data_IF_661499148886
#
_entry.id   IF_661499148886
#
_cell.length_a   1.000
_cell.length_b   1.000
_cell.length_c   1.000
_cell.angle_alpha   90.00
_cell.angle_beta   90.00
_cell.angle_gamma   90.00
#
_symmetry.space_group_name_H-M   'P 1'
#
loop_
_entity.id
_entity.type
_entity.pdbx_description
1 polymer ?
#
# COMPACT_ATOMS: atom_id res chain seq x y z
N UNK A 1 19.92 5.55 10.38
CA UNK A 1 18.50 4.53 10.91
C UNK A 1 18.84 3.25 9.62
N UNK A 2 18.11 1.90 10.62
CA UNK A 2 18.59 0.57 10.18
C UNK A 2 17.21 0.76 8.87
N UNK A 3 17.39 0.00 7.78
CA UNK A 3 17.04 0.04 6.80
C UNK A 3 15.53 -0.61 6.80
N UNK A 4 14.34 -0.35 6.90
CA UNK A 4 13.06 -1.01 7.22
C UNK A 4 12.52 -1.86 6.00
N UNK A 5 12.04 -3.00 6.31
CA UNK A 5 11.48 -3.63 4.91
C UNK A 5 9.82 -4.08 5.97
N UNK A 6 8.96 -4.05 4.85
CA UNK A 6 7.56 -4.43 5.08
C UNK A 6 7.29 -5.56 4.48
N UNK A 7 6.67 -6.52 4.63
CA UNK A 7 5.62 -7.54 3.74
C UNK A 7 4.25 -6.88 3.47
N UNK A 8 3.91 -6.74 2.34
CA UNK A 8 2.45 -6.95 1.86
C UNK A 8 1.85 -8.21 1.68
N UNK A 9 0.39 -8.60 2.06
CA UNK A 9 -0.47 -9.50 1.63
C UNK A 9 -1.60 -9.14 1.10
N UNK A 10 -2.47 -9.91 0.34
CA UNK A 10 -3.51 -10.32 0.18
C UNK A 10 -4.53 -11.14 0.64
N UNK A 11 -4.90 -11.78 1.82
CA UNK A 11 -5.77 -12.52 2.19
C UNK A 11 -6.93 -12.70 1.43
N UNK A 12 -7.75 -11.98 1.06
CA UNK A 12 -9.05 -12.04 0.59
C UNK A 12 -9.35 -12.95 -1.05
N UNK A 13 -8.14 -13.65 -0.84
CA UNK A 13 -7.73 -14.44 -2.50
C UNK A 13 -7.67 -15.89 -1.75
N UNK A 14 -8.54 -16.23 -0.61
CA UNK A 14 -8.36 -17.80 0.04
C UNK A 14 -7.74 -17.84 1.26
N UNK A 15 -7.01 -17.02 2.17
CA UNK A 15 -6.07 -17.20 3.22
C UNK A 15 -6.85 -17.61 4.34
N UNK A 16 -7.04 -18.39 5.02
CA UNK A 16 -7.72 -18.68 6.35
C UNK A 16 -7.30 -17.68 7.43
N UNK A 17 -8.10 -17.50 8.53
CA UNK A 17 -7.37 -16.30 9.55
C UNK A 17 -6.18 -17.12 10.20
N UNK A 18 -5.84 -18.06 10.48
CA UNK A 18 -5.15 -19.09 10.50
C UNK A 18 -3.71 -19.04 9.67
N UNK A 19 -3.96 -18.78 8.78
CA UNK A 19 -2.48 -18.52 7.52
C UNK A 19 -2.30 -17.11 7.67
N UNK A 20 -3.28 -16.31 7.84
CA UNK A 20 -2.47 -14.61 8.40
C UNK A 20 -1.88 -14.87 9.60
N UNK A 21 -1.92 -15.69 10.29
CA UNK A 21 -1.65 -15.39 11.56
C UNK A 21 -0.01 -16.16 11.38
N UNK A 22 -0.26 -16.95 11.17
CA UNK A 22 1.06 -17.84 10.92
C UNK A 22 2.27 -16.97 10.43
N UNK A 23 1.52 -16.57 8.86
CA UNK A 23 2.08 -15.47 8.02
C UNK A 23 3.34 -14.24 8.82
N UNK A 24 2.26 -13.74 9.52
CA UNK A 24 2.36 -13.06 10.58
C UNK A 24 3.60 -12.72 11.41
N UNK A 25 3.39 -13.74 11.81
CA UNK A 25 4.37 -14.46 13.05
C UNK A 25 5.74 -15.01 11.87
N UNK A 26 5.67 -15.26 11.17
CA UNK A 26 6.88 -15.79 10.59
C UNK A 26 7.63 -14.31 9.70
N UNK A 27 6.89 -13.67 9.37
CA UNK A 27 7.44 -12.35 8.76
C UNK A 27 7.85 -11.61 10.13
N UNK A 28 7.64 -11.60 11.09
CA UNK A 28 8.01 -10.96 12.21
C UNK A 28 9.25 -11.45 12.27
N UNK A 29 9.57 -13.02 12.80
CA UNK A 29 10.36 -14.08 13.20
C UNK A 29 11.70 -13.55 12.24
N UNK A 30 11.26 -13.52 10.93
CA UNK A 30 12.03 -13.10 9.93
C UNK A 30 12.72 -11.65 9.95
N UNK A 31 12.48 -10.89 10.73
CA UNK A 31 13.04 -9.39 10.79
C UNK A 31 12.71 -8.49 9.80
N UNK A 32 11.28 -8.79 9.69
CA UNK A 32 10.30 -8.04 8.60
C UNK A 32 9.97 -6.90 9.59
N UNK A 33 9.78 -5.41 9.56
CA UNK A 33 9.44 -3.63 10.28
C UNK A 33 7.81 -3.63 10.11
N UNK A 34 7.37 -4.27 9.13
CA UNK A 34 6.13 -4.10 9.18
C UNK A 34 5.13 -5.29 8.05
N UNK A 35 3.85 -5.22 8.57
CA UNK A 35 3.27 -6.00 7.81
C UNK A 35 1.75 -5.28 7.28
N UNK A 36 1.55 -5.37 5.80
CA UNK A 36 0.76 -4.51 5.40
C UNK A 36 -0.74 -5.35 4.56
N UNK A 37 -2.05 -5.25 4.73
CA UNK A 37 -3.10 -6.21 4.39
C UNK A 37 -3.74 -5.38 3.42
N UNK A 38 -3.88 -5.93 1.82
CA UNK A 38 -4.73 -5.18 1.26
C UNK A 38 -6.32 -5.41 1.56
N UNK A 39 -7.26 -4.64 1.36
CA UNK A 39 -8.80 -4.15 0.56
C UNK A 39 -9.19 -5.15 -0.40
N UNK A 40 -9.37 -6.29 -0.51
CA UNK A 40 -9.58 -7.43 -1.57
C UNK A 40 -10.42 -8.56 -1.30
N UNK A 41 -11.53 -8.77 -1.37
CA UNK A 41 -12.83 -9.30 -0.32
C UNK A 41 -12.73 -10.02 1.09
N UNK A 42 -12.30 -8.99 1.55
CA UNK A 42 -11.92 -8.85 2.91
C UNK A 42 -12.23 -7.20 4.18
N UNK A 43 -12.54 -7.64 4.92
CA UNK A 43 -12.46 -6.18 6.04
C UNK A 43 -10.99 -6.25 6.64
N UNK A 44 -10.47 -5.23 5.96
CA UNK A 44 -8.48 -5.20 6.04
C UNK A 44 -8.45 -4.61 7.36
N UNK A 45 -9.48 -4.05 8.01
CA UNK A 45 -9.56 -3.18 9.53
C UNK A 45 -9.41 -4.42 10.77
N UNK A 46 -10.65 -5.67 10.49
CA UNK A 46 -10.50 -7.20 10.90
C UNK A 46 -9.07 -7.80 10.77
N UNK A 47 -9.07 -7.87 9.12
CA UNK A 47 -7.43 -8.39 9.03
C UNK A 47 -6.37 -8.05 9.98
N UNK A 48 -6.45 -6.36 9.73
CA UNK A 48 -5.27 -5.75 10.48
C UNK A 48 -5.10 -6.54 12.39
N UNK A 49 -6.43 -6.21 12.84
CA UNK A 49 -6.26 -7.01 14.32
C UNK A 49 -5.92 -8.66 14.09
N UNK A 50 -6.38 -9.07 13.52
CA UNK A 50 -5.42 -10.73 13.12
C UNK A 50 -3.95 -10.55 13.13
N UNK A 51 -3.43 -9.74 12.52
CA UNK A 51 -2.11 -9.52 12.53
C UNK A 51 -1.48 -9.32 13.73
N UNK A 52 -2.55 -7.75 14.01
CA UNK A 52 -1.52 -7.53 15.72
C UNK A 52 -1.51 -8.86 17.02
N UNK A 53 -2.49 -8.68 16.82
CA UNK A 53 -3.14 -10.24 17.45
C UNK A 53 -1.91 -11.53 17.69
N UNK A 54 -1.02 -11.08 16.60
CA UNK A 54 -0.70 -12.71 16.22
C UNK A 54 0.97 -12.59 16.43
N UNK A 55 1.41 -10.87 16.62
CA UNK A 55 2.94 -10.18 16.17
C UNK A 55 2.74 -9.17 18.11
N UNK A 56 3.94 -8.73 18.00
CA UNK A 56 4.62 -8.07 19.28
C UNK A 56 5.49 -6.78 18.57
N UNK A 57 6.24 -6.73 17.53
CA UNK A 57 7.01 -5.87 17.88
C UNK A 57 6.77 -5.01 16.19
N UNK A 58 6.61 -5.54 15.14
CA UNK A 58 6.17 -5.21 13.49
C UNK A 58 5.28 -3.90 13.46
N UNK A 59 4.97 -3.00 13.01
CA UNK A 59 4.47 -2.24 12.61
C UNK A 59 2.56 -3.13 11.63
N UNK A 60 1.89 -2.50 11.65
CA UNK A 60 0.48 -3.64 10.69
C UNK A 60 -0.14 -2.51 10.54
N UNK A 61 -0.18 -2.56 9.51
CA UNK A 61 -1.27 -1.49 8.18
C UNK A 61 -2.00 -1.98 7.11
N UNK A 62 -3.46 -0.95 6.91
CA UNK A 62 -4.06 -1.08 5.88
C UNK A 62 -3.24 -1.07 4.81
N UNK A 63 -3.32 -1.53 3.99
CA UNK A 63 -2.46 -1.26 2.07
C UNK A 63 -3.88 -1.57 1.00
N UNK A 64 -4.88 -0.81 1.13
CA UNK A 64 -5.07 0.25 1.69
C UNK A 64 -6.53 0.23 2.15
N UNK A 65 -6.98 0.89 3.24
CA UNK A 65 -8.22 1.07 3.58
C UNK A 65 -9.20 1.62 2.70
N UNK A 66 -10.44 1.15 1.60
CA UNK A 66 -11.37 2.11 0.49
C UNK A 66 -11.73 2.91 1.53
N UNK A 67 -11.83 4.07 1.14
CA UNK A 67 -12.51 5.02 2.17
C UNK A 67 -14.17 5.06 1.57
N UNK A 68 -14.83 4.61 0.53
CA UNK A 68 -15.99 4.36 0.32
C UNK A 68 -16.84 3.38 0.80
N UNK A 69 -16.11 2.10 1.54
CA UNK A 69 -16.82 0.97 1.99
C UNK A 69 -16.94 1.78 3.73
N UNK A 70 -16.50 2.31 4.39
CA UNK A 70 -16.84 2.76 5.72
C UNK A 70 -16.90 4.14 5.93
N UNK A 71 -17.91 4.58 6.80
CA UNK A 71 -18.33 5.52 7.57
C UNK A 71 -16.84 6.31 8.11
N UNK A 72 -16.37 7.59 7.92
CA UNK A 72 -14.90 7.81 8.46
C UNK A 72 -14.79 8.04 9.96
N UNK A 73 -16.10 8.40 10.56
CA UNK A 73 -16.27 7.76 11.78
C UNK A 73 -15.98 6.38 12.65
N UNK A 74 -16.51 5.30 11.67
CA UNK A 74 -16.89 4.00 12.24
C UNK A 74 -14.57 3.76 11.91
N UNK A 75 -14.45 4.14 11.07
CA UNK A 75 -13.08 3.86 10.21
C UNK A 75 -11.88 4.35 11.56
N UNK A 76 -12.49 5.77 12.00
CA UNK A 76 -11.72 6.33 12.95
C UNK A 76 -11.44 5.33 14.32
N UNK A 77 -12.96 5.28 15.27
CA UNK A 77 -13.04 4.15 16.00
C UNK A 77 -12.60 3.26 16.15
N UNK A 78 -12.70 2.58 15.40
CA UNK A 78 -11.50 0.69 14.64
C UNK A 78 -10.14 1.22 14.51
N UNK A 79 -9.74 2.27 14.00
CA UNK A 79 -7.81 2.52 13.94
C UNK A 79 -7.88 2.84 15.00
N UNK A 80 -8.46 3.69 16.07
CA UNK A 80 -8.06 3.98 17.81
C UNK A 80 -7.67 2.67 17.99
N UNK A 81 -9.37 1.86 18.52
CA UNK A 81 -9.45 0.95 19.07
C UNK A 81 -8.01 -0.32 18.91
N UNK A 82 -7.75 -0.55 17.47
CA UNK A 82 -6.56 -1.14 16.65
C UNK A 82 -5.28 -0.88 17.24
N UNK A 83 -5.19 0.54 17.54
CA UNK A 83 -3.92 1.47 17.74
C UNK A 83 -3.76 1.27 18.83
N UNK A 84 -4.66 1.01 20.64
CA UNK A 84 -4.41 0.97 21.22
C UNK A 84 -4.17 -0.70 21.42
N UNK A 85 -4.58 -1.27 21.33
CA UNK A 85 -4.55 -2.79 21.04
C UNK A 85 -3.20 -3.76 20.88
N UNK A 86 -2.51 -2.68 19.92
CA UNK A 86 -1.32 -2.72 19.56
C UNK A 86 -0.15 -1.77 20.10
N UNK A 87 -0.31 -0.79 20.87
CA UNK A 87 0.53 -0.10 21.51
C UNK A 87 0.93 1.15 20.68
N UNK A 88 0.07 1.40 19.39
CA UNK A 88 0.61 2.45 18.71
C UNK A 88 1.43 2.13 17.54
N UNK A 89 1.49 0.87 17.73
CA UNK A 89 2.21 0.32 15.96
C UNK A 89 1.27 -0.31 14.64
N UNK A 90 -0.14 0.41 15.15
CA UNK A 90 -1.14 0.66 13.59
C UNK A 90 -0.79 1.57 12.93
N UNK A 91 -0.81 1.81 11.74
CA UNK A 91 -0.89 2.71 10.38
C UNK A 91 -2.15 2.47 9.71
N UNK A 92 -2.55 3.86 9.85
CA UNK A 92 -3.85 3.60 8.86
C UNK A 92 -3.55 3.86 7.24
N UNK A 93 -3.73 3.12 6.44
CA UNK A 93 -3.53 3.48 4.76
C UNK A 93 -4.81 3.56 4.35
N UNK A 94 -5.41 4.84 4.00
CA UNK A 94 -6.30 5.10 3.03
C UNK A 94 -6.20 5.34 1.36
N UNK A 95 -7.60 5.06 0.25
CA UNK A 95 -7.15 5.45 -0.72
C UNK A 95 -8.54 5.27 -1.00
N UNK A 96 -8.94 5.58 -2.53
CA UNK A 96 -9.92 5.40 -2.87
C UNK A 96 -10.01 4.38 -3.89
N UNK A 97 -9.13 2.93 -3.85
CA UNK A 97 -9.92 2.01 -4.61
C UNK A 97 -9.56 2.28 -6.02
N UNK A 98 -9.93 1.35 -7.20
CA UNK A 98 -10.08 1.40 -8.62
C UNK A 98 -11.41 1.57 -8.98
N UNK A 99 -11.81 2.51 -9.57
CA UNK A 99 -13.45 2.63 -10.36
C UNK A 99 -14.02 1.22 -10.65
N UNK A 100 -13.32 0.06 -11.34
CA UNK A 100 -14.43 -1.44 -11.82
C UNK A 100 -14.72 -1.79 -10.22
N UNK A 101 -14.01 -1.86 -9.29
CA UNK A 101 -14.21 -2.61 -8.50
C UNK A 101 -15.31 -1.93 -7.20
N UNK A 102 -15.17 -0.33 -7.61
CA UNK A 102 -16.45 0.54 -6.53
C UNK A 102 -17.98 0.41 -7.36
N UNK A 103 -17.63 0.80 -8.72
CA UNK A 103 -18.88 0.26 -9.30
C UNK A 103 -19.30 -0.66 -9.43
N UNK A 104 -18.49 -2.23 -8.94
CA UNK A 104 -19.21 -3.35 -8.75
C UNK A 104 -19.92 -3.68 -7.16
N UNK A 105 -18.67 -2.32 -6.61
CA UNK A 105 -20.29 -2.49 -5.11
C UNK A 105 -20.88 -1.40 -5.12
N UNK A 106 -21.70 -1.01 -6.46
CA UNK A 106 -22.25 -0.09 -6.34
C UNK A 106 -21.54 1.51 -5.65
N UNK A 107 -20.84 1.61 -5.66
CA UNK A 107 -20.32 3.18 -5.10
C UNK A 107 -20.50 4.09 -6.34
N UNK A 108 -20.64 5.14 -6.16
CA UNK A 108 -20.37 6.53 -7.22
C UNK A 108 -19.41 6.63 -6.33
N UNK A 109 -17.86 7.17 -7.00
CA UNK A 109 -17.14 8.06 -6.94
C UNK A 109 -16.86 9.39 -6.36
N UNK A 110 -17.75 9.85 -7.17
CA UNK A 110 -18.01 11.27 -7.72
C UNK A 110 -16.31 11.70 -7.81
N UNK A 111 -16.42 13.38 -7.23
CA UNK A 111 -14.73 13.38 -7.51
C UNK A 111 -13.88 12.62 -6.11
N UNK A 112 -13.03 11.90 -6.96
CA UNK A 112 -11.65 10.70 -5.38
C UNK A 112 -11.27 11.73 -5.28
N UNK A 113 -10.11 12.72 -5.40
CA UNK A 113 -9.62 13.84 -4.58
C UNK A 113 -10.07 14.63 -3.62
N UNK A 114 -11.46 15.01 -4.27
CA UNK A 114 -12.28 15.63 -3.13
C UNK A 114 -12.79 14.73 -1.83
N UNK A 115 -13.41 13.70 -2.41
CA UNK A 115 -13.77 12.96 -1.10
C UNK A 115 -12.51 12.32 -0.44
N UNK A 116 -11.45 11.95 -0.62
CA UNK A 116 -9.96 11.53 -0.32
C UNK A 116 -9.50 12.52 1.16
N UNK A 117 -9.99 13.76 0.31
CA UNK A 117 -10.03 14.84 1.33
C UNK A 117 -10.45 15.35 2.63
N UNK A 118 -12.03 15.01 1.87
CA UNK A 118 -13.15 15.52 3.03
C UNK A 118 -12.56 14.06 4.49
N UNK A 119 -12.71 12.93 3.67
CA UNK A 119 -12.34 11.53 4.15
C UNK A 119 -11.29 11.41 5.80
N UNK A 120 -9.88 11.91 5.22
CA UNK A 120 -8.75 12.00 6.02
C UNK A 120 -9.35 12.99 6.83
N UNK A 121 -9.84 14.46 6.47
CA UNK A 121 -9.57 15.55 7.08
C UNK A 121 -10.49 14.83 8.63
N UNK A 122 -11.31 14.26 8.18
CA UNK A 122 -13.07 13.68 9.11
C UNK A 122 -12.28 12.62 10.19
N UNK A 123 -11.40 11.54 9.50
CA UNK A 123 -10.68 10.60 10.37
C UNK A 123 -9.73 11.31 11.26
N UNK A 124 -8.71 12.38 11.18
CA UNK A 124 -7.91 12.86 11.67
C UNK A 124 -8.54 13.52 12.42
N UNK A 125 -9.64 14.33 12.75
CA UNK A 125 -10.48 15.12 13.41
C UNK A 125 -11.19 14.09 14.51
N UNK A 126 -11.93 13.05 14.18
CA UNK A 126 -12.23 12.34 15.13
C UNK A 126 -11.33 11.12 16.09
N UNK A 127 -9.98 11.21 15.43
CA UNK A 127 -8.55 10.67 16.02
C UNK A 127 -7.94 12.07 17.28
N UNK A 128 -8.12 12.89 16.91
CA UNK A 128 -8.27 14.10 17.99
C UNK A 128 -9.01 14.23 19.18
N UNK A 129 -10.41 13.28 18.79
CA UNK A 129 -11.04 13.76 19.92
C UNK A 129 -12.31 15.19 19.12
N UNK A 130 -11.91 15.57 18.17
CA UNK A 130 -12.39 17.30 17.50
C UNK A 130 -13.80 17.20 16.94
N UNK A 131 -14.41 15.76 16.61
CA UNK A 131 -15.47 15.53 15.74
C UNK A 131 -16.71 16.60 15.96
N UNK A 132 -17.74 16.27 15.09
CA UNK A 132 -18.68 17.01 15.60
C UNK A 132 -19.58 15.94 17.35
N UNK A 133 -19.84 17.57 17.88
CA UNK A 133 -21.04 16.86 19.06
C UNK A 133 -21.80 15.57 18.82
N UNK A 134 -21.88 14.15 20.08
CA UNK A 134 -22.82 13.38 19.90
C UNK A 134 -23.76 13.32 21.39
N UNK A 135 -24.00 12.66 21.46
CA UNK A 135 -24.84 12.39 23.19
C UNK A 135 -23.50 11.60 23.87
N UNK A 136 -22.35 11.38 23.42
CA UNK A 136 -21.57 10.87 23.85
C UNK A 136 -20.11 11.87 23.69
N UNK A 137 -19.25 12.28 24.82
CA UNK A 137 -18.49 12.99 24.38
C UNK A 137 -17.14 12.38 23.60
N UNK A 138 -16.33 12.99 22.64
CA UNK A 138 -15.41 12.46 22.18
C UNK A 138 -14.40 12.44 23.03
N UNK A 139 -13.17 11.35 22.84
CA UNK A 139 -12.07 11.31 23.71
C UNK A 139 -10.98 11.48 21.99
N UNK A 140 -10.14 11.94 22.53
CA UNK A 140 -8.27 12.21 21.48
C UNK A 140 -8.20 10.62 21.70
N UNK A 141 -7.52 9.60 20.58
CA UNK A 141 -7.13 7.95 20.97
C UNK A 141 -5.60 8.28 21.85
N UNK A 142 -5.52 7.40 22.80
CA UNK A 142 -4.51 7.14 23.39
C UNK A 142 -3.44 6.64 22.89
N UNK A 143 -3.36 6.63 21.58
CA UNK A 143 -1.98 6.06 20.74
C UNK A 143 -2.16 6.39 19.72
N UNK A 144 -1.38 7.42 18.98
CA UNK A 144 -1.01 8.19 17.79
C UNK A 144 -1.69 6.77 16.49
N UNK A 145 -2.02 7.38 15.42
CA UNK A 145 -2.55 6.32 14.14
C UNK A 145 -2.07 7.29 13.17
N UNK A 146 -0.89 6.89 12.49
CA UNK A 146 -0.21 7.55 11.53
C UNK A 146 -0.96 7.40 10.18
N UNK A 147 -1.85 8.16 9.12
CA UNK A 147 -2.87 8.24 8.34
C UNK A 147 -1.72 8.36 6.81
N UNK A 148 -1.84 7.34 6.11
CA UNK A 148 -0.90 7.21 5.18
C UNK A 148 -1.87 6.88 3.83
N UNK A 149 -1.34 7.51 2.75
CA UNK A 149 -2.29 7.67 1.96
C UNK A 149 -2.07 6.80 0.33
N UNK A 150 -2.74 6.46 -0.13
CA UNK A 150 -2.05 5.63 -1.43
C UNK A 150 -2.86 7.06 -2.60
N UNK A 151 -1.70 7.06 -3.47
CA UNK A 151 -2.09 7.98 -4.80
C UNK A 151 -1.18 7.72 -5.69
N UNK A 152 -1.89 8.47 -7.14
CA UNK A 152 -1.20 7.74 -8.16
C UNK A 152 -0.61 8.98 -9.08
N UNK A 153 -1.51 9.79 -9.07
CA UNK A 153 -1.21 11.25 -10.29
C UNK A 153 -0.41 12.21 -9.10
N UNK A 154 0.38 12.94 -10.12
CA UNK A 154 1.25 14.20 -9.31
C UNK A 154 0.27 15.14 -8.20
N UNK A 155 -1.09 15.14 -8.69
CA UNK A 155 -2.13 15.88 -8.14
C UNK A 155 -2.73 15.46 -6.64
N UNK A 156 -2.64 13.93 -6.49
CA UNK A 156 -2.98 13.06 -5.33
C UNK A 156 -1.75 12.77 -4.49
N UNK A 157 -0.55 12.71 -4.88
CA UNK A 157 0.85 13.07 -4.52
C UNK A 157 0.95 14.02 -4.04
N UNK A 158 0.66 15.32 -4.45
CA UNK A 158 0.38 16.94 -3.32
C UNK A 158 -0.76 16.70 -2.13
N UNK A 159 -1.11 15.97 -2.83
CA UNK A 159 -2.68 16.03 -1.59
C UNK A 159 -2.65 15.17 -0.44
N UNK A 160 -1.56 14.29 -0.87
CA UNK A 160 -0.70 12.99 0.32
C UNK A 160 0.30 13.62 0.77
N UNK A 161 1.45 14.24 0.29
CA UNK A 161 1.54 15.61 0.87
C UNK A 161 1.50 16.51 2.05
N UNK A 162 0.30 16.84 1.44
CA UNK A 162 -0.31 17.76 2.52
C UNK A 162 -0.97 17.22 3.41
N UNK A 163 -1.72 16.23 3.72
CA UNK A 163 -2.94 15.44 4.29
C UNK A 163 -2.43 14.55 5.27
N UNK A 164 -1.17 13.56 5.02
CA UNK A 164 -1.00 11.99 5.36
C UNK A 164 0.49 12.46 5.84
N UNK A 165 0.65 11.35 6.88
CA UNK A 165 1.76 11.59 7.62
C UNK A 165 2.97 10.35 6.17
N UNK A 166 2.47 9.31 5.88
CA UNK A 166 3.15 8.65 4.97
C UNK A 166 1.86 8.63 3.60
N UNK A 167 3.11 8.39 2.62
CA UNK A 167 2.33 7.93 0.66
C UNK A 167 2.68 6.56 0.66
N UNK A 168 1.73 5.99 -0.34
CA UNK A 168 1.73 4.44 -0.09
C UNK A 168 1.37 4.53 -1.86
N UNK A 169 2.36 4.40 -2.94
CA UNK A 169 2.60 4.20 -4.11
C UNK A 169 2.32 2.70 -4.17
N UNK A 170 2.42 2.18 -5.47
CA UNK A 170 2.42 1.03 -5.91
C UNK A 170 2.43 0.42 -7.63
N UNK A 171 2.73 0.07 -7.82
CA UNK A 171 3.66 -0.30 -9.30
C UNK A 171 4.19 0.73 -10.10
N UNK A 172 5.22 1.34 -8.65
CA UNK A 172 6.37 2.63 -9.13
C UNK A 172 6.84 2.59 -9.72
N UNK A 173 7.93 2.79 -10.43
CA UNK A 173 9.68 2.56 -10.65
C UNK A 173 10.12 3.36 -9.83
N UNK A 174 11.33 3.12 -9.99
CA UNK A 174 12.36 4.26 -8.79
C UNK A 174 12.48 5.31 -9.12
N UNK A 175 12.84 5.55 -10.13
CA UNK A 175 12.73 6.95 -11.42
C UNK A 175 11.46 7.73 -10.94
N UNK A 176 10.25 6.99 -11.00
CA UNK A 176 8.71 7.73 -10.31
C UNK A 176 8.41 8.16 -8.69
N UNK A 177 9.32 7.04 -8.17
CA UNK A 177 9.30 7.32 -6.71
C UNK A 177 10.33 8.67 -6.36
N UNK A 178 11.99 8.85 -6.84
CA UNK A 178 12.42 10.24 -7.28
C UNK A 178 11.75 11.57 -7.51
N UNK A 179 10.57 11.23 -8.32
CA UNK A 179 9.87 12.40 -9.18
C UNK A 179 9.24 12.97 -8.19
N UNK A 180 8.25 11.62 -7.23
CA UNK A 180 7.50 12.46 -6.53
C UNK A 180 7.84 13.01 -5.41
N UNK A 181 9.10 13.12 -4.82
CA UNK A 181 9.76 14.00 -3.94
C UNK A 181 9.14 15.68 -3.99
N UNK A 182 8.85 15.88 -5.44
CA UNK A 182 8.61 17.41 -5.52
C UNK A 182 7.06 17.86 -5.43
N UNK A 183 6.89 16.76 -5.66
CA UNK A 183 4.93 16.63 -5.18
C UNK A 183 4.65 16.63 -4.09
N UNK A 184 5.08 15.72 -3.08
CA UNK A 184 4.79 15.73 -1.64
C UNK A 184 5.43 16.98 -1.34
N UNK A 185 6.47 17.36 -1.72
CA UNK A 185 7.12 18.47 -0.98
C UNK A 185 6.45 19.70 -1.25
N UNK A 186 5.77 19.98 -2.17
CA UNK A 186 4.66 20.82 -2.67
C UNK A 186 3.27 20.45 -1.67
N UNK A 187 3.05 19.48 -1.52
CA UNK A 187 1.75 19.41 -0.21
C UNK A 187 2.00 19.34 0.96
N UNK A 188 2.91 19.21 1.13
CA UNK A 188 4.22 19.28 2.45
C UNK A 188 3.85 20.96 2.88
N UNK A 189 4.36 21.70 2.08
CA UNK A 189 4.17 22.78 2.66
C UNK A 189 3.06 23.46 2.50
N UNK A 190 1.98 23.05 2.36
CA UNK A 190 0.45 23.73 2.46
C UNK A 190 -0.25 22.89 4.18
N UNK A 191 0.80 22.01 4.57
CA UNK A 191 0.46 21.20 5.98
C UNK A 191 0.43 21.88 7.03
N UNK A 192 -0.46 21.84 8.05
CA UNK A 192 0.28 22.31 9.47
C UNK A 192 0.42 21.21 10.07
N UNK A 193 1.72 21.10 10.98
CA UNK A 193 1.95 20.19 11.85
C UNK A 193 2.45 18.76 11.80
N UNK A 194 2.37 18.55 10.48
CA UNK A 194 3.05 17.52 9.48
C UNK A 194 4.46 17.51 9.59
N UNK A 195 4.96 16.26 10.28
CA UNK A 195 6.55 16.04 9.64
C UNK A 195 6.79 15.30 8.61
N UNK A 196 8.15 15.28 8.27
CA UNK A 196 8.28 14.22 6.71
C UNK A 196 7.09 13.41 6.33
N UNK A 197 7.13 13.45 5.22
CA UNK A 197 6.16 11.71 4.59
C UNK A 197 6.88 11.06 4.63
N UNK A 198 6.54 9.97 5.36
CA UNK A 198 7.11 8.54 5.13
C UNK A 198 6.77 7.80 3.91
N UNK A 199 7.87 7.34 2.83
CA UNK A 199 7.34 6.88 1.62
C UNK A 199 7.19 5.08 1.47
N UNK A 200 6.38 4.66 1.40
CA UNK A 200 6.02 3.23 1.46
C UNK A 200 5.83 3.07 0.04
N UNK A 201 6.83 2.21 -0.43
CA UNK A 201 6.17 1.57 -1.98
C UNK A 201 6.03 -0.06 -1.71
N UNK A 202 4.90 -0.20 -2.44
CA UNK A 202 4.58 -1.25 -2.45
C UNK A 202 5.06 -2.20 -3.68
N UNK A 203 6.47 -2.84 -3.77
CA UNK A 203 7.15 -3.77 -5.14
C UNK A 203 6.58 -5.11 -5.16
N UNK A 204 5.50 -5.38 -6.35
CA UNK A 204 5.60 -6.75 -6.35
C UNK A 204 7.29 -7.79 -6.69
N UNK A 205 7.21 -8.63 -5.88
CA UNK A 205 8.59 -9.08 -5.53
C UNK A 205 8.88 -10.71 -5.75
N UNK A 206 9.61 -11.23 -6.75
CA UNK A 206 9.30 -12.66 -7.69
C UNK A 206 10.34 -13.13 -7.58
N UNK A 207 11.16 -14.02 -6.36
CA UNK A 207 12.65 -14.65 -6.18
C UNK A 207 12.73 -16.07 -7.07
N UNK A 208 13.52 -15.77 -7.67
CA UNK A 208 13.82 -17.32 -8.61
C UNK A 208 14.75 -17.11 -9.64
N UNK A 209 15.70 -18.18 -9.25
CA UNK A 209 17.18 -18.19 -10.32
C UNK A 209 17.19 -17.74 -11.92
N UNK A 210 16.07 -18.27 -12.56
CA UNK A 210 15.42 -18.45 -13.88
C UNK A 210 14.51 -16.43 -13.89
N UNK A 211 15.70 -15.51 -14.32
CA UNK A 211 14.56 -14.54 -14.45
C UNK A 211 13.83 -14.25 -15.55
N UNK A 212 13.79 -15.26 -16.89
CA UNK A 212 12.82 -15.18 -17.62
C UNK A 212 11.20 -15.57 -17.19
N UNK A 213 11.41 -16.90 -16.08
CA UNK A 213 10.13 -17.45 -15.80
C UNK A 213 9.71 -16.87 -14.61
N UNK A 214 10.48 -15.76 -13.75
CA UNK A 214 10.34 -14.62 -12.68
C UNK A 214 8.76 -13.75 -13.94
N UNK A 215 9.67 -12.79 -14.56
CA UNK A 215 9.26 -12.16 -15.73
C UNK A 215 7.59 -12.85 -15.56
N UNK A 216 7.41 -13.98 -16.59
CA UNK A 216 6.32 -14.80 -16.75
C UNK A 216 5.60 -14.92 -15.68
N UNK A 217 5.62 -15.70 -14.31
CA UNK A 217 5.28 -15.04 -13.32
C UNK A 217 4.05 -13.83 -12.49
N UNK A 218 5.51 -12.54 -12.91
CA UNK A 218 5.44 -11.34 -12.99
C UNK A 218 3.52 -11.25 -14.00
N UNK A 219 4.02 -11.63 -15.15
CA UNK A 219 2.67 -10.92 -16.14
C UNK A 219 1.22 -11.67 -15.37
N UNK A 220 1.67 -12.93 -15.30
CA UNK A 220 0.17 -13.47 -15.00
C UNK A 220 -0.43 -13.05 -14.01
N UNK A 221 0.38 -12.29 -12.32
CA UNK A 221 -0.22 -11.96 -11.28
C UNK A 221 -0.65 -10.16 -11.62
N UNK A 222 0.31 -9.73 -12.67
CA UNK A 222 0.10 -8.13 -12.96
C UNK A 222 -1.19 -8.24 -13.80
N UNK A 223 -1.48 -9.36 -14.85
CA UNK A 223 -2.20 -8.67 -16.06
C UNK A 223 -3.51 -8.23 -15.53
N UNK A 224 -4.19 -8.47 -14.26
CA UNK A 224 -5.68 -7.77 -13.89
C UNK A 224 -5.28 -6.18 -13.58
N UNK A 225 -4.12 -5.75 -13.40
CA UNK A 225 -3.73 -4.04 -13.62
C UNK A 225 -4.04 -3.38 -14.99
N UNK A 226 -3.50 -4.42 -16.10
CA UNK A 226 -3.45 -3.76 -17.47
C UNK A 226 -4.79 -3.08 -17.78
N UNK A 227 -5.98 -3.77 -17.60
CA UNK A 227 -7.62 -3.40 -17.59
C UNK A 227 -7.90 -1.80 -16.91
N UNK A 228 -7.33 -1.83 -15.89
CA UNK A 228 -7.46 -0.60 -15.03
C UNK A 228 -6.86 0.77 -15.21
N UNK A 229 -7.88 2.03 -15.42
CA UNK A 229 -7.03 3.37 -16.08
C UNK A 229 -6.29 3.61 -15.25
N UNK A 230 -6.23 3.68 -14.09
CA UNK A 230 -5.56 4.15 -12.79
C UNK A 230 -3.90 3.65 -13.69
N UNK A 231 -3.67 2.68 -13.59
CA UNK A 231 -2.40 1.86 -13.86
C UNK A 231 -2.18 2.46 -15.57
N UNK A 232 -2.91 2.13 -16.35
CA UNK A 232 -2.80 2.43 -18.04
C UNK A 232 -1.89 4.21 -17.69
N UNK A 233 -2.55 5.43 -17.05
CA UNK A 233 -2.16 6.69 -17.03
C UNK A 233 -0.79 6.58 -16.34
N UNK A 234 -1.01 5.84 -15.31
CA UNK A 234 0.49 5.85 -14.59
C UNK A 234 1.60 5.78 -15.31
N UNK A 235 1.61 4.33 -15.94
CA UNK A 235 2.83 3.75 -16.75
C UNK A 235 2.66 4.71 -17.86
N UNK A 236 1.94 5.28 -18.84
CA UNK A 236 2.25 6.50 -19.58
C UNK A 236 2.84 7.46 -19.05
N UNK A 237 2.42 8.13 -17.75
CA UNK A 237 3.20 9.14 -17.28
C UNK A 237 4.50 8.89 -17.16
N UNK A 238 4.91 7.14 -16.78
CA UNK A 238 6.59 7.08 -15.99
C UNK A 238 7.18 6.69 -17.75
N UNK A 239 6.43 6.70 -18.73
CA UNK A 239 7.27 6.49 -19.95
C UNK A 239 7.27 5.17 -20.34
N UNK A 240 5.92 4.21 -20.21
CA UNK A 240 5.19 2.89 -20.91
C UNK A 240 4.38 3.33 -21.59
N UNK A 241 3.93 4.41 -22.94
CA UNK A 241 3.33 4.60 -23.73
C UNK A 241 2.87 3.63 -24.53
N UNK A 242 3.53 2.27 -25.57
CA UNK A 242 3.59 1.72 -26.11
C UNK A 242 3.60 0.67 -25.72
N UNK A 243 3.59 0.70 -24.25
CA UNK A 243 2.86 -0.86 -23.43
C UNK A 243 1.55 -0.46 -23.42
N UNK A 244 1.10 0.71 -22.60
CA UNK A 244 -0.19 1.51 -22.51
C UNK A 244 -1.12 1.44 -23.86
N UNK A 245 -0.60 1.09 -25.28
CA UNK A 245 -1.41 1.13 -26.61
C UNK A 245 -1.93 -0.49 -26.65
N UNK A 246 -0.55 -1.29 -26.00
CA UNK A 246 -1.12 -2.78 -26.17
C UNK A 246 -2.24 -3.02 -24.84
N UNK A 247 -2.38 -2.36 -23.74
CA UNK A 247 -3.25 -2.53 -22.98
C UNK A 247 -4.26 -2.15 -23.55
N UNK A 248 -4.40 -1.03 -24.27
CA UNK A 248 -6.12 -0.52 -24.66
C UNK A 248 -6.44 -1.13 -25.66
N UNK A 249 -5.43 -1.72 -26.28
CA UNK A 249 -6.13 -3.05 -27.26
C UNK A 249 -6.55 -4.43 -26.56
N UNK A 250 -6.27 -4.88 -25.81
CA UNK A 250 -6.92 -5.69 -24.85
C UNK A 250 -5.35 -6.64 -24.77
N UNK A 251 -4.27 -6.32 -24.95
CA UNK A 251 -3.13 -7.18 -24.87
C UNK A 251 -3.01 -8.01 -23.55
N UNK A 252 -3.18 -7.31 -22.94
CA UNK A 252 -3.82 -7.89 -21.10
C UNK A 252 -2.41 -8.01 -20.67
N UNK A 253 -1.72 -9.29 -19.60
CA UNK A 253 -0.54 -9.32 -19.66
C UNK A 253 0.33 -9.25 -20.26
N UNK A 254 0.30 -9.83 -21.75
CA UNK A 254 1.09 -9.32 -23.10
C UNK A 254 1.81 -8.22 -22.98
N UNK A 255 0.79 -6.94 -23.10
CA UNK A 255 1.79 -5.78 -22.70
C UNK A 255 2.32 -5.40 -21.59
N UNK A 256 2.52 -6.43 -20.84
CA UNK A 256 3.40 -5.97 -19.39
C UNK A 256 5.22 -6.44 -20.14
N UNK A 257 6.12 -5.25 -21.00
CA UNK A 257 6.96 -5.82 -21.13
C UNK A 257 8.11 -5.53 -20.51
N UNK A 258 9.24 -6.49 -20.43
CA UNK A 258 10.43 -6.92 -19.63
C UNK A 258 10.84 -5.48 -19.00
N UNK A 259 10.95 -4.63 -19.51
CA UNK A 259 11.53 -2.78 -19.18
C UNK A 259 10.46 -2.52 -17.99
N UNK A 260 9.33 -2.98 -18.45
CA UNK A 260 8.17 -2.54 -17.45
C UNK A 260 8.01 -2.87 -16.58
N UNK A 261 8.19 -4.32 -15.90
CA UNK A 261 8.17 -5.39 -15.47
C UNK A 261 9.55 -5.45 -14.46
N UNK A 262 10.73 -4.99 -14.75
CA UNK A 262 12.17 -4.88 -14.56
C UNK A 262 12.45 -3.65 -13.90
N UNK A 263 11.35 -2.25 -14.11
CA UNK A 263 11.40 -1.29 -13.77
C UNK A 263 10.24 -1.23 -12.27
N UNK A 264 9.23 -1.78 -12.16
CA UNK A 264 8.19 -1.78 -11.03
C UNK A 264 7.99 -3.10 -10.21
N UNK A 265 8.86 -3.67 -10.59
CA UNK A 265 9.45 -5.38 -9.57
C UNK A 265 10.46 -5.43 -9.10
N UNK A 266 10.34 -5.89 -8.12
CA UNK A 266 12.41 -6.83 -8.10
C UNK A 266 12.03 -8.46 -8.11
N UNK A 267 12.88 -8.79 -9.21
CA UNK A 267 12.36 -10.08 -10.04
C UNK A 267 13.69 -10.81 -10.17
N UNK A 268 13.89 -12.02 -10.02
CA UNK A 268 15.11 -13.07 -10.55
C UNK A 268 15.62 -13.43 -9.33
N UNK A 269 17.31 -13.99 -9.50
CA UNK A 269 17.78 -14.23 -8.55
C UNK A 269 18.07 -13.15 -6.80
N UNK A 270 18.08 -13.92 -6.04
CA UNK A 270 17.90 -12.62 -4.73
C UNK A 270 19.03 -11.19 -4.84
N UNK A 271 19.87 -11.92 -4.99
CA UNK A 271 20.95 -10.84 -5.48
C UNK A 271 20.56 -9.99 -6.38
N UNK A 272 20.12 -9.79 -7.32
CA UNK A 272 19.13 -9.11 -8.32
C UNK A 272 17.99 -8.28 -7.83
N UNK A 273 17.22 -8.88 -6.64
CA UNK A 273 16.41 -8.11 -6.16
C UNK A 273 16.74 -7.25 -5.28
N UNK A 274 17.93 -7.57 -4.73
CA UNK A 274 18.51 -6.70 -3.36
C UNK A 274 19.23 -5.54 -4.11
N UNK A 275 20.16 -5.61 -5.87
CA UNK A 275 20.01 -4.58 -6.10
C UNK A 275 19.46 -3.78 -6.80
N UNK A 276 18.09 -4.18 -7.14
CA UNK A 276 16.83 -3.22 -7.64
C UNK A 276 15.93 -2.50 -6.43
N UNK A 277 15.99 -3.55 -5.01
CA UNK A 277 15.54 -2.63 -3.48
C UNK A 277 16.24 -1.60 -3.15
N UNK A 278 17.62 -1.87 -3.43
CA UNK A 278 18.67 -0.58 -2.97
C UNK A 278 18.62 0.30 -4.18
N UNK A 279 18.25 0.71 -5.40
CA UNK A 279 17.50 1.46 -6.09
C UNK A 279 16.48 1.81 -6.00
N UNK A 280 15.56 1.53 -5.50
CA UNK A 280 14.31 2.15 -4.80
C UNK A 280 14.40 3.01 -3.66
N UNK A 281 15.80 2.36 -2.49
CA UNK A 281 15.85 2.93 -1.31
C UNK A 281 16.54 4.26 -1.44
N UNK A 282 17.34 4.11 -2.77
CA UNK A 282 18.25 5.05 -3.42
C UNK A 282 17.51 6.79 -3.90
N UNK A 283 16.17 6.08 -4.62
CA UNK A 283 15.26 6.93 -5.07
C UNK A 283 14.57 7.34 -3.65
N UNK A 284 14.72 7.13 -2.85
CA UNK A 284 13.85 7.94 -1.39
C UNK A 284 13.43 7.24 -0.55
N UNK A 285 12.54 6.03 -1.17
CA UNK A 285 11.82 4.93 -0.18
C UNK A 285 12.21 4.54 1.11
N UNK A 286 11.60 5.34 2.06
CA UNK A 286 11.85 4.92 3.64
C UNK A 286 11.62 3.48 3.99
N UNK A 287 10.12 3.07 3.54
CA UNK A 287 9.60 1.28 3.83
C UNK A 287 9.25 0.96 2.37
N UNK A 288 9.98 0.25 1.63
CA UNK A 288 10.06 -0.94 0.95
C UNK A 288 8.88 -1.89 1.10
N UNK A 289 7.66 -2.44 0.84
CA UNK A 289 6.50 -3.59 1.17
C UNK A 289 6.95 -4.70 -0.23
N UNK A 290 7.17 -5.25 0.17
CA UNK A 290 7.49 -6.42 -0.80
C UNK A 290 6.22 -7.03 -1.01
N UNK A 291 5.54 -7.41 -2.10
CA UNK A 291 4.67 -7.56 -2.37
C UNK A 291 5.02 -9.21 -2.99
N UNK A 292 4.60 -10.14 -2.36
CA UNK A 292 4.68 -11.77 -2.94
C UNK A 292 3.58 -12.43 -3.90
N UNK A 293 3.53 -13.25 -4.88
CA UNK A 293 2.23 -13.98 -5.29
C UNK A 293 1.31 -14.37 -4.25
N UNK A 294 0.16 -13.88 -4.48
CA UNK A 294 -1.17 -14.01 -3.85
C UNK A 294 -1.20 -15.27 -2.83
N UNK A 295 -0.46 -16.05 -3.12
CA UNK A 295 -0.58 -17.44 -2.34
C UNK A 295 0.12 -17.37 -0.49
N UNK A 296 -0.52 -18.17 -0.23
CA UNK A 296 0.45 -18.43 1.44
C UNK A 296 1.36 -19.21 1.19
N UNK A 297 1.87 -19.89 -0.02
CA UNK A 297 3.60 -20.39 0.06
C UNK A 297 4.90 -19.31 -0.56
N UNK A 298 4.00 -18.47 -1.70
CA UNK A 298 4.43 -16.99 -2.47
C UNK A 298 4.82 -16.30 -1.33
N UNK A 299 4.14 -15.99 0.12
CA UNK A 299 4.72 -15.78 0.76
C UNK A 299 5.40 -15.97 1.71
N UNK A 300 5.57 -17.08 2.20
CA UNK A 300 6.74 -18.10 3.06
C UNK A 300 7.51 -18.05 2.13
N UNK A 301 7.77 -18.70 0.65
CA UNK A 301 8.80 -17.85 -0.23
C UNK A 301 9.82 -16.96 0.29
N UNK A 302 9.02 -15.90 0.06
CA UNK A 302 9.56 -14.59 0.19
C UNK A 302 10.50 -13.96 1.61
N UNK A 303 9.59 -14.36 2.75
CA UNK A 303 9.95 -14.46 4.11
C UNK A 303 11.33 -14.67 3.64
N UNK A 304 10.89 -15.92 3.66
CA UNK A 304 12.43 -16.95 3.80
C UNK A 304 13.66 -16.29 2.96
N UNK A 305 13.52 -16.01 1.20
CA UNK A 305 14.05 -15.56 0.80
C UNK A 305 15.06 -13.89 1.63
N UNK A 306 14.08 -12.92 2.36
CA UNK A 306 14.47 -11.84 2.89
C UNK A 306 14.86 -12.08 3.89
N UNK A 307 14.94 -13.17 4.78
CA UNK A 307 15.53 -13.21 6.33
C UNK A 307 16.12 -12.46 6.70
N UNK A 308 16.45 -11.82 7.71
CA UNK A 308 17.37 -10.81 8.19
C UNK A 308 17.97 -11.75 9.56
#
# INVERSE_FOLDING_TARGET
>A
MAERLGLGIIPGVGWRAKDIQAIAREAEDAGFDGIFAAEVNNDVMATAQLIGAATRRVAVGTWIANIYLRHPYVCAQGAALIADAMEGRFILGLGVSHPPVNKALGVDMGDPPAALRRYVTAVRSWLKGEGPATHLPQRPTPQPVPIYVAAVTSRTVELAGELADGFMPFLWSAARVEQSKAWLQRGRAKAKGLGKVDISVGIPTYVGDDVKQQREVARGNLAVFTGFPFFQRLFRASGFGPEVDQMERGAGGAALSDRLLDAVCLLGPLSRCREQLAAFRAAGTDLPILMPSVDVDGARALIKAFRR
#
